data_IF_382172306725
#
_entry.id   IF_382172306725
#
_cell.length_a   1.000
_cell.length_b   1.000
_cell.length_c   1.000
_cell.angle_alpha   90.00
_cell.angle_beta   90.00
_cell.angle_gamma   90.00
#
_symmetry.space_group_name_H-M   'P 1'
#
loop_
_entity.id
_entity.type
_entity.pdbx_description
1 polymer ?
#
# COMPACT_ATOMS: atom_id res chain seq x y z
N UNK A 1 -5.24 15.79 19.47
CA UNK A 1 -6.20 14.87 18.93
C UNK A 1 -5.62 13.52 18.96
N UNK A 2 -6.13 12.29 19.33
CA UNK A 2 -5.66 11.32 19.63
C UNK A 2 -6.02 10.54 18.13
N UNK A 3 -5.16 8.82 17.48
CA UNK A 3 -5.40 8.35 16.41
C UNK A 3 -6.30 7.70 16.42
N UNK A 4 -7.44 7.55 15.74
CA UNK A 4 -8.40 6.63 15.53
C UNK A 4 -8.16 6.30 13.74
N UNK A 5 -7.84 4.53 14.06
CA UNK A 5 -7.94 3.62 13.10
C UNK A 5 -9.16 3.72 12.15
N UNK A 6 -9.70 3.36 12.81
CA UNK A 6 -11.44 3.36 12.27
C UNK A 6 -12.01 4.84 10.90
N UNK A 7 -11.25 6.03 11.88
CA UNK A 7 -11.78 7.05 11.38
C UNK A 7 -10.89 7.53 9.49
N UNK A 8 -9.67 6.58 10.04
CA UNK A 8 -8.85 6.88 8.94
C UNK A 8 -9.71 6.04 8.02
N UNK A 9 -9.78 4.21 8.46
CA UNK A 9 -10.31 3.68 7.18
C UNK A 9 -11.37 4.00 6.70
N UNK A 10 -12.24 5.09 7.44
CA UNK A 10 -13.24 5.38 6.48
C UNK A 10 -13.22 6.71 6.01
N UNK A 11 -12.00 7.24 5.72
CA UNK A 11 -11.51 8.20 5.06
C UNK A 11 -10.97 7.36 3.70
N UNK A 12 -9.96 6.87 3.70
CA UNK A 12 -9.36 6.22 2.65
C UNK A 12 -10.61 5.32 1.88
N UNK A 13 -11.46 4.81 2.66
CA UNK A 13 -12.89 4.05 1.91
C UNK A 13 -13.26 4.94 0.99
N UNK A 14 -14.17 5.98 1.56
CA UNK A 14 -15.04 7.05 1.47
C UNK A 14 -14.07 7.38 -0.12
N UNK A 15 -12.85 7.89 -0.53
CA UNK A 15 -12.08 8.73 -0.94
C UNK A 15 -11.90 7.41 -2.46
N UNK A 16 -11.43 6.47 -2.12
CA UNK A 16 -12.04 4.70 -3.39
C UNK A 16 -13.54 4.86 -3.71
N UNK A 17 -14.47 5.07 -3.15
CA UNK A 17 -15.40 5.10 -3.88
C UNK A 17 -15.63 6.12 -3.96
N UNK A 18 -15.32 7.66 -4.27
CA UNK A 18 -15.08 8.54 -5.24
C UNK A 18 -14.41 8.33 -6.64
N UNK A 19 -13.58 7.72 -6.36
CA UNK A 19 -12.78 7.82 -7.47
C UNK A 19 -13.43 6.78 -8.65
N UNK A 20 -14.18 5.55 -7.73
CA UNK A 20 -15.89 4.57 -8.50
C UNK A 20 -16.11 5.24 -9.36
N UNK A 21 -17.04 5.84 -8.35
CA UNK A 21 -18.12 7.29 -8.94
C UNK A 21 -17.82 8.17 -9.67
N UNK A 22 -16.64 8.68 -10.02
CA UNK A 22 -16.29 9.52 -10.85
C UNK A 22 -15.71 8.59 -12.22
N UNK A 23 -15.81 7.72 -12.03
CA UNK A 23 -15.44 6.22 -13.77
C UNK A 23 -14.08 6.17 -13.44
N UNK A 24 -13.43 6.48 -12.53
CA UNK A 24 -11.85 6.22 -12.49
C UNK A 24 -11.48 4.62 -12.78
N UNK A 25 -12.52 3.72 -11.58
CA UNK A 25 -12.10 2.58 -11.56
C UNK A 25 -13.65 1.46 -11.69
N UNK A 26 -13.26 0.12 -12.02
CA UNK A 26 -14.54 -0.40 -12.17
C UNK A 26 -14.77 -0.98 -10.18
N UNK A 27 -15.85 -0.44 -9.54
CA UNK A 27 -16.42 -1.27 -8.33
C UNK A 27 -15.41 -2.33 -8.13
N UNK A 28 -16.00 -3.43 -9.35
CA UNK A 28 -14.63 -4.66 -9.09
C UNK A 28 -13.50 -4.78 -9.17
N UNK A 29 -12.95 -3.85 -8.77
CA UNK A 29 -11.28 -3.62 -8.78
C UNK A 29 -10.75 -3.02 -7.47
N UNK A 30 -12.06 -2.69 -6.59
CA UNK A 30 -11.80 -2.04 -4.97
C UNK A 30 -11.95 -3.56 -4.14
N UNK A 31 -10.60 -4.29 -3.92
CA UNK A 31 -10.74 -4.95 -2.51
C UNK A 31 -10.99 -4.64 -1.50
N UNK A 32 -12.26 -4.99 -0.84
CA UNK A 32 -13.07 -4.82 0.66
C UNK A 32 -12.04 -6.26 1.58
N UNK A 33 -11.66 -5.81 2.90
CA UNK A 33 -11.23 -6.22 3.79
C UNK A 33 -12.18 -7.35 4.89
N UNK A 34 -12.08 -8.44 4.74
CA UNK A 34 -12.95 -8.92 5.91
C UNK A 34 -13.30 -8.21 6.88
N UNK A 35 -14.41 -8.46 7.88
CA UNK A 35 -14.58 -7.58 9.73
C UNK A 35 -13.83 -7.54 10.09
N UNK A 36 -12.97 -8.91 10.00
CA UNK A 36 -11.77 -9.02 11.25
C UNK A 36 -10.45 -8.46 10.53
N UNK A 37 -10.61 -7.77 9.36
CA UNK A 37 -9.60 -7.07 8.45
C UNK A 37 -8.93 -8.73 7.30
N UNK A 38 -7.75 -8.45 6.85
CA UNK A 38 -6.56 -8.69 5.86
C UNK A 38 -5.89 -10.08 7.04
N UNK A 39 -6.02 -11.10 6.57
CA UNK A 39 -5.21 -12.18 7.24
C UNK A 39 -3.42 -12.03 7.19
N UNK A 40 -2.92 -12.05 8.26
CA UNK A 40 -1.33 -12.06 7.86
C UNK A 40 -0.81 -13.04 6.66
N UNK A 41 -1.23 -14.11 6.21
CA UNK A 41 -0.94 -14.70 5.43
C UNK A 41 -0.99 -13.89 3.91
N UNK A 42 -2.70 -12.78 3.82
CA UNK A 42 -2.80 -11.96 3.09
C UNK A 42 -2.11 -10.40 2.83
N UNK A 43 -1.87 -10.19 3.88
CA UNK A 43 -1.36 -8.90 4.25
C UNK A 43 0.50 -9.69 4.51
N UNK A 44 1.33 -8.18 3.88
CA UNK A 44 2.50 -8.65 3.90
C UNK A 44 3.33 -8.70 5.17
N UNK A 45 2.85 -9.01 6.20
CA UNK A 45 3.16 -8.19 7.64
C UNK A 45 4.60 -8.78 7.91
N UNK A 46 5.07 -10.40 7.44
CA UNK A 46 6.45 -10.37 7.47
C UNK A 46 7.42 -9.39 7.31
N UNK A 47 7.12 -8.76 6.23
CA UNK A 47 7.65 -8.04 5.04
C UNK A 47 8.00 -6.75 5.68
N UNK A 48 6.57 -5.83 6.29
CA UNK A 48 6.38 -4.81 6.88
C UNK A 48 7.13 -4.72 8.41
N UNK A 49 7.22 -5.94 9.07
CA UNK A 49 7.98 -6.02 10.50
C UNK A 49 9.44 -6.23 10.11
N UNK A 50 9.57 -6.74 9.16
CA UNK A 50 11.54 -6.44 8.80
C UNK A 50 11.82 -5.26 7.82
N UNK A 51 10.70 -4.00 7.75
CA UNK A 51 11.15 -2.68 7.04
C UNK A 51 10.31 -2.26 8.62
N UNK A 52 10.20 -2.64 9.65
CA UNK A 52 10.50 -1.82 11.32
C UNK A 52 9.05 -1.00 11.13
N UNK A 53 7.80 -1.23 10.43
CA UNK A 53 6.57 -0.51 10.89
C UNK A 53 5.78 -1.54 12.17
N UNK A 54 5.53 -0.31 12.57
CA UNK A 54 4.94 -0.36 13.95
C UNK A 54 3.58 -1.24 14.24
N UNK A 55 3.04 -1.99 14.83
CA UNK A 55 2.38 -2.52 15.29
C UNK A 55 1.00 -1.64 14.89
N UNK A 56 0.70 -0.66 15.20
CA UNK A 56 -0.49 0.09 14.65
C UNK A 56 -0.71 0.30 13.59
N UNK A 57 0.44 0.49 12.97
CA UNK A 57 0.43 0.43 11.31
C UNK A 57 -0.11 -0.84 10.57
N UNK A 58 0.43 -1.78 10.94
CA UNK A 58 0.08 -3.05 10.63
C UNK A 58 -1.46 -3.69 10.99
N UNK A 59 -2.65 -2.80 11.59
CA UNK A 59 -3.44 -3.19 12.36
C UNK A 59 -4.33 -1.71 11.26
N UNK A 60 -3.50 -0.66 10.96
CA UNK A 60 -3.88 0.04 10.14
C UNK A 60 -4.18 -0.57 8.52
N UNK A 61 -3.56 -1.20 8.46
CA UNK A 61 -3.39 -1.80 7.10
C UNK A 61 -4.21 -2.65 6.87
N UNK A 62 -4.20 -3.78 8.12
CA UNK A 62 -5.18 -4.83 8.45
C UNK A 62 -6.79 -4.26 7.69
N UNK A 63 -6.89 -3.24 7.91
CA UNK A 63 -7.97 -2.90 7.70
C UNK A 63 -8.52 -2.00 6.71
N UNK A 64 -7.43 -1.79 5.74
CA UNK A 64 -7.81 -0.86 4.12
C UNK A 64 -7.90 -1.53 3.32
N UNK A 65 -9.33 -1.04 2.52
CA UNK A 65 -9.19 -1.37 1.11
C UNK A 65 -7.86 -1.41 0.37
N UNK A 66 -7.96 -2.42 -0.87
CA UNK A 66 -7.34 -1.78 -1.75
C UNK A 66 -7.64 -1.61 -2.85
N UNK A 67 -6.82 -1.18 -4.29
CA UNK A 67 -7.07 -0.94 -5.61
C UNK A 67 -6.42 -2.82 -5.89
N UNK A 68 -6.82 -3.12 -7.06
CA UNK A 68 -6.48 -4.21 -7.69
C UNK A 68 -5.45 -3.96 -8.68
N UNK A 69 -4.16 -4.35 -8.43
CA UNK A 69 -3.10 -3.93 -9.11
C UNK A 69 -3.28 -4.79 -10.53
N UNK A 70 -3.57 -3.87 -11.63
CA UNK A 70 -3.80 -4.50 -12.96
C UNK A 70 -2.21 -5.46 -13.73
N UNK A 71 -2.64 -6.15 -14.80
CA UNK A 71 -1.51 -6.25 -15.09
C UNK A 71 -1.36 -5.05 -16.47
N UNK A 72 -0.72 -3.90 -16.57
CA UNK A 72 -0.07 -2.95 -17.24
C UNK A 72 0.37 -1.62 -16.29
N UNK A 73 1.28 -0.85 -17.48
CA UNK A 73 1.84 0.18 -16.58
C UNK A 73 0.45 1.44 -16.31
N UNK A 74 -0.66 1.55 -17.48
CA UNK A 74 -0.96 2.84 -17.17
C UNK A 74 -3.13 2.39 -16.55
N UNK A 75 -2.72 1.26 -15.74
CA UNK A 75 -4.33 1.03 -15.61
C UNK A 75 -4.60 1.49 -14.09
N UNK A 76 -3.79 1.76 -13.15
CA UNK A 76 -3.94 1.80 -12.00
C UNK A 76 -3.65 2.92 -11.20
N UNK A 77 -3.51 4.09 -12.13
CA UNK A 77 -3.39 5.37 -11.95
C UNK A 77 -4.13 6.03 -10.98
N UNK A 78 -4.19 6.64 -9.55
CA UNK A 78 -5.02 7.34 -8.94
C UNK A 78 -4.69 8.75 -8.39
N UNK A 79 -3.96 9.19 -8.99
CA UNK A 79 -3.75 10.70 -9.79
C UNK A 79 -3.00 10.72 -10.65
N UNK A 80 -2.70 11.88 -11.71
CA UNK A 80 -1.53 12.18 -12.76
C UNK A 80 0.10 11.79 -12.44
N UNK A 81 0.17 10.44 -12.49
CA UNK A 81 1.56 10.03 -12.55
C UNK A 81 1.72 9.29 -11.11
N UNK A 82 0.54 9.19 -10.44
CA UNK A 82 0.76 8.69 -8.99
C UNK A 82 -0.17 7.05 -9.48
N UNK A 83 0.66 6.30 -9.19
CA UNK A 83 -0.08 4.98 -8.64
C UNK A 83 -0.51 4.89 -6.96
N UNK A 84 -2.03 3.98 -6.82
CA UNK A 84 -2.23 3.57 -5.31
C UNK A 84 -1.02 2.56 -4.88
N UNK A 85 -0.74 2.40 -3.85
CA UNK A 85 -0.39 1.14 -3.22
C UNK A 85 -0.62 0.32 -2.43
N UNK A 86 -1.00 -1.13 -2.68
CA UNK A 86 -1.13 -1.93 -2.19
C UNK A 86 -0.32 -2.90 -1.56
N UNK A 87 -0.53 -3.21 -0.42
CA UNK A 87 0.53 -3.98 0.60
C UNK A 87 0.24 -5.34 1.23
N UNK A 88 -0.89 -5.76 0.14
CA UNK A 88 -1.29 -6.78 0.05
C UNK A 88 0.05 -7.87 -0.69
N UNK A 89 0.56 -9.30 0.25
CA UNK A 89 1.43 -9.93 -0.60
C UNK A 89 1.41 -10.26 -1.79
N UNK A 90 0.69 -10.10 -2.65
CA UNK A 90 0.06 -10.65 -3.86
C UNK A 90 0.45 -9.71 -5.15
N UNK A 91 0.73 -8.03 -4.08
CA UNK A 91 0.69 -6.63 -5.06
C UNK A 91 2.17 -6.83 -5.00
N UNK A 92 2.69 -6.10 -6.48
CA UNK A 92 4.04 -5.24 -5.95
C UNK A 92 3.74 -4.22 -5.39
N UNK A 93 5.22 -4.33 -4.97
CA UNK A 93 6.15 -4.84 -4.66
C UNK A 93 6.41 -6.21 -3.64
N UNK A 94 5.90 -6.01 -2.40
CA UNK A 94 5.41 -7.06 -1.78
C UNK A 94 5.54 -8.67 -2.41
N UNK A 95 4.87 -9.08 -3.37
CA UNK A 95 5.10 -10.29 -4.13
C UNK A 95 6.33 -10.73 -4.33
N UNK A 96 7.42 -9.68 -4.78
CA UNK A 96 8.47 -9.89 -5.18
C UNK A 96 9.92 -9.50 -3.90
N UNK A 97 9.23 -9.52 -2.76
CA UNK A 97 10.25 -9.47 -1.81
C UNK A 97 10.29 -10.68 -0.30
N UNK A 98 11.49 -10.74 -0.27
CA UNK A 98 12.23 -11.90 1.04
C UNK A 98 12.16 -10.95 2.16
N UNK A 99 11.75 -11.76 3.16
CA UNK A 99 11.72 -10.69 4.96
C UNK A 99 13.46 -10.61 5.05
N UNK A 100 13.86 -11.48 4.58
CA UNK A 100 15.13 -12.09 5.25
C UNK A 100 16.39 -10.81 4.87
N UNK A 101 15.89 -10.11 3.44
CA UNK A 101 16.91 -9.21 2.73
C UNK A 101 16.37 -8.13 3.01
N UNK A 102 15.38 -7.75 3.65
CA UNK A 102 14.51 -6.15 3.75
C UNK A 102 15.17 -5.65 4.93
N UNK A 103 15.82 -6.65 5.66
CA UNK A 103 16.39 -5.64 7.00
C UNK A 103 17.51 -4.60 6.78
N UNK A 104 18.14 -5.19 5.71
CA UNK A 104 19.62 -4.67 5.27
C UNK A 104 19.26 -3.49 3.68
N UNK A 105 17.80 -3.29 3.15
CA UNK A 105 17.23 -2.83 2.49
C UNK A 105 16.37 -0.88 3.06
N UNK A 106 16.65 0.09 2.47
CA UNK A 106 16.09 0.88 2.63
C UNK A 106 14.44 0.89 2.28
N UNK A 107 13.74 1.53 3.06
CA UNK A 107 12.23 1.55 2.22
C UNK A 107 11.95 2.14 0.84
N UNK A 108 13.30 3.21 0.76
CA UNK A 108 12.52 4.27 -0.83
C UNK A 108 13.55 2.99 -1.90
N UNK A 109 14.09 2.03 -1.48
CA UNK A 109 15.06 1.32 -2.11
C UNK A 109 13.89 0.66 -2.92
N UNK A 110 12.70 0.14 -1.88
CA UNK A 110 11.76 -0.76 -2.32
C UNK A 110 10.32 0.36 -2.97
N UNK A 111 10.51 1.33 -3.36
CA UNK A 111 9.32 2.26 -3.37
C UNK A 111 8.16 2.32 -2.32
N UNK A 112 8.41 1.83 -0.96
CA UNK A 112 7.92 2.04 0.05
C UNK A 112 8.00 3.39 0.45
N UNK A 113 8.90 4.46 0.38
CA UNK A 113 8.89 5.89 0.38
C UNK A 113 9.71 6.09 -0.74
N UNK A 114 9.53 7.86 -0.23
CA UNK A 114 9.39 8.61 -1.12
C UNK A 114 11.14 9.01 -1.03
N UNK A 115 12.00 9.12 -0.18
CA UNK A 115 12.99 9.22 0.02
C UNK A 115 13.80 8.59 0.54
N UNK A 116 15.22 8.21 0.18
CA UNK A 116 16.08 7.70 1.33
C UNK A 116 16.07 8.25 3.17
N UNK A 117 16.32 7.56 3.76
CA UNK A 117 16.35 7.72 4.82
C UNK A 117 15.31 7.34 6.08
N UNK A 118 16.08 7.34 7.54
CA UNK A 118 14.69 7.00 8.52
C UNK A 118 13.74 7.40 8.69
N UNK A 119 12.49 6.76 8.58
CA UNK A 119 11.17 6.61 8.61
C UNK A 119 10.22 6.20 9.74
N UNK A 120 10.03 6.81 10.45
CA UNK A 120 9.10 6.53 11.92
C UNK A 120 8.33 5.36 11.42
N UNK A 121 8.52 4.26 12.03
CA UNK A 121 6.88 2.70 12.03
C UNK A 121 5.98 3.01 11.65
N UNK A 122 5.55 4.35 11.89
CA UNK A 122 4.45 5.04 11.95
C UNK A 122 4.00 5.58 10.67
N UNK A 123 4.71 5.85 10.02
CA UNK A 123 4.32 5.99 8.46
C UNK A 123 4.42 5.26 7.21
N UNK A 124 3.27 5.33 6.20
CA UNK A 124 3.19 4.60 5.67
C UNK A 124 3.10 5.36 4.16
N UNK A 125 3.31 5.02 3.00
CA UNK A 125 2.51 5.76 1.68
C UNK A 125 1.13 4.92 0.76
N UNK A 126 0.45 5.99 0.43
CA UNK A 126 -0.76 5.17 0.21
C UNK A 126 -0.82 4.81 -1.13
N UNK A 127 0.26 5.79 -1.81
CA UNK A 127 0.48 6.24 -3.09
C UNK A 127 1.82 5.98 -3.77
N UNK A 128 2.57 5.83 -5.09
CA UNK A 128 3.66 5.82 -5.20
C UNK A 128 3.64 6.42 -6.39
N UNK A 129 5.09 7.22 -6.92
CA UNK A 129 5.49 8.48 -8.44
C UNK A 129 5.28 7.07 -9.44
N UNK A 130 5.02 6.93 -10.50
CA UNK A 130 5.21 6.30 -11.81
C UNK A 130 6.43 6.40 -11.92
N UNK A 131 6.88 7.34 -12.69
CA UNK A 131 8.62 7.64 -12.95
C UNK A 131 9.44 7.12 -12.16
N UNK A 132 9.10 6.81 -10.34
CA UNK A 132 9.92 5.92 -9.52
C UNK A 132 9.98 4.33 -10.02
N UNK A 133 8.59 4.11 -10.74
CA UNK A 133 8.83 2.31 -11.37
C UNK A 133 9.17 2.31 -12.43
N UNK A 134 8.86 3.32 -13.27
CA UNK A 134 9.74 2.89 -14.54
C UNK A 134 11.01 2.59 -14.40
N UNK A 135 11.71 3.67 -13.50
CA UNK A 135 13.61 3.63 -13.50
C UNK A 135 13.72 2.59 -12.52
N UNK A 136 12.47 1.94 -11.39
CA UNK A 136 13.03 0.52 -11.10
C UNK A 136 13.16 -0.71 -12.04
N UNK A 137 12.59 -0.70 -13.29
CA UNK A 137 13.09 -1.58 -14.13
C UNK A 137 13.22 -1.31 -15.58
N UNK A 138 14.03 0.01 -15.60
CA UNK A 138 14.79 0.18 -16.96
C UNK A 138 15.69 -0.45 -16.55
#
# INVERSE_FOLDING_TARGET
>A
MSYDRDVVVNCIKRHYELLVKAAYFDPAEVLYPPDEGWSDEKLAVDVLCAFRRSEDVIDLLRHLPYIKQLDGHDTDEVYLYTQHMSYLREAWPFKSLDPKFCRQKQLADELLMPTAGEWPGEYISLTRDQHAIDHAFA
#
